data_IF_365899764609
#
_entry.id   IF_365899764609
#
_cell.length_a   1.000
_cell.length_b   1.000
_cell.length_c   1.000
_cell.angle_alpha   90.00
_cell.angle_beta   90.00
_cell.angle_gamma   90.00
#
_symmetry.space_group_name_H-M   'P 1'
#
loop_
_entity.id
_entity.type
_entity.pdbx_description
1 polymer ?
#
# COMPACT_ATOMS: atom_id res chain seq x y z
N UNK A 1 6.36 -4.40 3.07
CA UNK A 1 5.39 -5.24 3.93
C UNK A 1 5.03 -6.61 3.61
N UNK A 2 4.72 -7.51 4.75
CA UNK A 2 4.21 -8.71 4.02
C UNK A 2 3.15 -8.72 4.70
N UNK A 3 1.92 -9.01 3.36
CA UNK A 3 0.44 -8.76 3.62
C UNK A 3 -0.45 -10.41 2.91
N UNK A 4 -0.82 -11.16 4.66
CA UNK A 4 -0.73 -12.17 4.33
C UNK A 4 -2.62 -12.47 4.10
N UNK A 5 -2.93 -13.37 3.12
CA UNK A 5 -3.88 -13.43 2.84
C UNK A 5 -5.63 -12.39 2.99
N UNK A 6 -5.12 -11.97 2.28
CA UNK A 6 -5.79 -10.51 2.45
C UNK A 6 -7.30 -11.06 2.05
N UNK A 7 -8.29 -10.42 2.26
CA UNK A 7 -9.87 -10.26 1.74
C UNK A 7 -10.33 -9.89 0.66
N UNK A 8 -11.17 -10.77 0.15
CA UNK A 8 -11.48 -10.73 -1.30
C UNK A 8 -12.38 -9.29 -1.22
N UNK A 9 -12.00 -8.53 -2.45
CA UNK A 9 -12.15 -7.23 -2.25
C UNK A 9 -11.35 -6.12 -2.45
N UNK A 10 -11.54 -4.83 -1.41
CA UNK A 10 -11.07 -3.77 -1.23
C UNK A 10 -9.37 -4.61 -0.65
N UNK A 11 -9.65 -5.24 -0.02
CA UNK A 11 -8.45 -5.67 0.84
C UNK A 11 -6.73 -6.19 -0.39
N UNK A 12 -7.51 -7.25 -0.69
CA UNK A 12 -6.89 -7.68 -2.08
C UNK A 12 -6.48 -6.74 -2.95
N UNK A 13 -7.40 -5.95 -3.60
CA UNK A 13 -6.90 -4.78 -4.80
C UNK A 13 -5.38 -4.02 -3.98
N UNK A 14 -5.82 -3.67 -2.80
CA UNK A 14 -4.71 -3.00 -1.96
C UNK A 14 -3.57 -3.77 -2.01
N UNK A 15 -3.70 -5.13 -1.49
CA UNK A 15 -2.19 -5.85 -1.71
C UNK A 15 -2.20 -6.21 -3.11
N UNK A 16 -2.72 -6.33 -3.87
CA UNK A 16 -2.47 -6.37 -5.34
C UNK A 16 -1.56 -4.96 -6.13
N UNK A 17 -1.95 -3.58 -5.84
CA UNK A 17 -1.49 -2.72 -5.89
C UNK A 17 0.04 -2.26 -5.19
N UNK A 18 -0.22 -3.05 -3.73
CA UNK A 18 1.44 -2.34 -3.13
C UNK A 18 2.42 -3.87 -3.53
N UNK A 19 2.27 -4.90 -4.01
CA UNK A 19 3.04 -5.63 -4.58
C UNK A 19 3.54 -6.08 -6.08
N UNK A 20 2.77 -5.36 -7.04
CA UNK A 20 2.52 -4.80 -8.09
C UNK A 20 3.69 -3.61 -8.03
N UNK A 21 3.44 -2.62 -7.59
CA UNK A 21 4.35 -1.48 -7.08
C UNK A 21 5.95 -2.21 -6.29
N UNK A 22 6.07 -3.24 -6.23
CA UNK A 22 7.29 -3.76 -5.87
C UNK A 22 7.33 -2.99 -3.90
N UNK A 23 6.27 -2.24 -3.19
CA UNK A 23 6.25 -1.63 -1.88
C UNK A 23 5.69 -3.29 -0.91
N UNK A 24 5.75 -4.25 -1.32
CA UNK A 24 5.41 -5.25 -0.43
C UNK A 24 5.17 -6.53 -0.79
N UNK A 25 5.35 -8.17 -0.58
CA UNK A 25 4.60 -8.93 -0.88
C UNK A 25 3.77 -9.42 -0.51
N UNK A 26 2.85 -10.56 -1.30
CA UNK A 26 1.51 -10.41 -1.07
C UNK A 26 1.98 -12.34 -0.71
N UNK A 27 0.54 -12.84 0.41
CA UNK A 27 1.09 -14.44 0.57
C UNK A 27 -0.57 -14.66 0.59
N UNK A 28 -0.42 -15.68 -0.03
CA UNK A 28 -1.88 -16.53 0.29
C UNK A 28 -1.83 -17.83 1.15
N UNK A 29 -0.79 -17.78 1.67
CA UNK A 29 -0.67 -19.12 3.14
C UNK A 29 -0.19 -18.60 3.79
N UNK A 30 -0.92 -18.34 5.41
CA UNK A 30 -0.04 -17.45 6.51
C UNK A 30 1.11 -18.61 6.31
N UNK A 31 0.89 -20.12 6.45
CA UNK A 31 2.57 -20.85 6.88
C UNK A 31 3.55 -20.29 6.44
N UNK A 32 3.24 -19.47 5.36
CA UNK A 32 4.78 -19.28 4.79
C UNK A 32 5.06 -17.51 5.31
N UNK A 33 4.44 -17.05 5.97
CA UNK A 33 4.82 -15.15 6.65
C UNK A 33 5.67 -15.44 7.59
N UNK A 34 6.87 -16.54 8.25
CA UNK A 34 7.61 -17.14 8.64
C UNK A 34 9.15 -16.99 7.64
N UNK A 35 9.07 -17.50 6.81
CA UNK A 35 9.71 -17.67 5.72
C UNK A 35 9.71 -16.84 4.94
N UNK A 36 8.96 -16.30 4.48
CA UNK A 36 9.07 -14.96 4.12
C UNK A 36 9.59 -14.25 4.61
N UNK A 37 8.96 -13.13 5.70
CA UNK A 37 9.96 -12.40 6.79
C UNK A 37 11.32 -12.52 6.72
N UNK A 38 11.78 -14.10 7.12
CA UNK A 38 13.28 -14.22 7.58
C UNK A 38 13.66 -13.94 5.80
N UNK A 39 13.63 -14.75 4.67
CA UNK A 39 13.79 -14.28 3.38
C UNK A 39 14.36 -12.72 3.37
N UNK A 40 13.34 -11.76 3.55
CA UNK A 40 13.50 -10.40 3.58
C UNK A 40 14.40 -9.73 4.19
N UNK A 41 14.49 -10.38 5.71
CA UNK A 41 15.24 -10.09 6.62
C UNK A 41 17.02 -10.53 6.14
N UNK A 42 17.11 -11.16 5.61
CA UNK A 42 18.62 -12.07 5.27
C UNK A 42 19.02 -10.96 3.67
N UNK A 43 17.86 -10.87 3.13
CA UNK A 43 18.20 -9.92 1.97
C UNK A 43 18.07 -8.34 1.81
N UNK A 44 19.61 -7.68 2.39
CA UNK A 44 19.00 -6.22 2.62
C UNK A 44 18.42 -5.08 1.71
N UNK A 45 18.90 -5.78 0.40
CA UNK A 45 18.73 -5.22 -1.19
C UNK A 45 17.17 -5.21 -1.31
N UNK A 46 16.63 -6.60 -1.22
CA UNK A 46 15.21 -6.55 -1.82
C UNK A 46 14.53 -5.74 -0.17
N UNK A 47 14.88 -5.90 0.53
CA UNK A 47 14.11 -4.92 1.63
C UNK A 47 14.00 -3.34 1.20
N UNK A 48 15.62 -3.10 0.78
CA UNK A 48 15.23 -1.26 0.12
C UNK A 48 14.84 -0.90 -0.82
N UNK A 49 14.98 -2.09 -1.96
CA UNK A 49 14.20 -2.19 -3.33
C UNK A 49 12.90 -1.70 -2.62
N UNK A 50 11.94 -2.90 -1.82
CA UNK A 50 10.66 -2.19 -1.59
C UNK A 50 10.36 -1.41 -0.48
N UNK A 51 11.65 -0.52 0.37
CA UNK A 51 11.45 0.87 1.18
C UNK A 51 11.43 1.96 -0.18
N UNK A 52 12.21 1.81 -1.29
CA UNK A 52 12.02 2.51 -2.22
C UNK A 52 10.82 3.04 -3.25
N UNK A 53 9.99 1.54 -3.23
CA UNK A 53 8.81 1.34 -3.97
C UNK A 53 7.61 1.74 -3.02
N UNK A 54 7.72 1.70 -1.87
CA UNK A 54 6.74 2.66 -0.50
C UNK A 54 7.12 3.74 -0.37
N UNK A 55 7.84 4.16 -0.60
CA UNK A 55 8.06 5.65 -0.72
C UNK A 55 7.67 6.58 -2.16
N UNK A 56 7.90 5.65 -3.09
CA UNK A 56 7.33 6.37 -4.77
C UNK A 56 5.72 6.15 -4.13
N UNK A 57 5.06 5.71 -3.70
CA UNK A 57 3.66 5.13 -4.21
C UNK A 57 2.72 5.85 -2.85
N UNK A 58 3.79 6.09 -1.59
CA UNK A 58 3.31 6.66 -0.02
C UNK A 58 2.47 7.90 -0.60
N UNK A 59 1.13 8.30 -0.37
CA UNK A 59 0.52 9.35 -0.08
C UNK A 59 0.42 10.06 1.18
N UNK A 60 1.44 10.36 2.33
CA UNK A 60 0.92 10.72 3.28
C UNK A 60 0.14 11.16 3.75
N UNK A 61 -0.41 12.28 2.69
CA UNK A 61 -1.53 13.58 2.67
C UNK A 61 -2.70 13.34 1.78
N UNK A 62 -2.67 11.85 1.71
CA UNK A 62 -4.08 11.62 0.77
C UNK A 62 -5.48 11.93 1.55
N UNK A 63 -5.66 11.48 2.72
CA UNK A 63 -6.76 11.86 3.25
C UNK A 63 -6.96 13.45 3.23
N UNK A 64 -5.77 14.26 3.91
CA UNK A 64 -5.91 15.66 3.95
C UNK A 64 -6.42 15.93 2.64
N UNK A 65 -5.37 15.58 1.35
CA UNK A 65 -6.20 16.10 0.13
C UNK A 65 -7.12 15.78 -0.47
N UNK A 66 -7.81 14.99 -0.32
CA UNK A 66 -8.83 14.30 -0.45
C UNK A 66 -10.20 15.25 0.13
N UNK A 67 -10.06 15.59 1.63
CA UNK A 67 -10.68 16.00 1.99
C UNK A 67 -11.07 18.06 1.83
N UNK A 68 -9.68 17.95 1.56
CA UNK A 68 -9.36 19.73 0.90
C UNK A 68 -10.41 19.63 -0.61
N UNK A 69 -10.21 18.90 -1.25
CA UNK A 69 -10.94 18.78 -2.59
C UNK A 69 -12.38 18.52 -2.61
N UNK A 70 -12.66 17.88 -1.31
CA UNK A 70 -13.95 17.87 -1.39
C UNK A 70 -14.87 19.48 -0.83
N UNK A 71 -13.88 20.16 -0.10
CA UNK A 71 -14.26 21.19 0.83
C UNK A 71 -14.67 22.23 -0.80
N UNK A 72 -13.35 22.32 -1.60
CA UNK A 72 -13.27 22.87 -2.88
C UNK A 72 -14.45 22.86 -3.51
N UNK A 73 -14.60 21.53 -3.74
CA UNK A 73 -15.86 21.42 -4.67
C UNK A 73 -17.26 21.74 -3.65
N UNK A 74 -17.38 21.26 -2.79
CA UNK A 74 -18.72 21.80 -1.87
C UNK A 74 -19.04 23.43 -2.04
N UNK A 75 -17.83 24.18 -1.82
CA UNK A 75 -17.91 25.86 -2.01
C UNK A 75 -18.35 26.08 -3.72
N UNK A 76 -17.54 25.79 -4.51
CA UNK A 76 -18.00 26.03 -5.57
C UNK A 76 -19.35 25.99 -6.19
N UNK A 77 -19.93 24.67 -6.00
CA UNK A 77 -21.59 24.39 -5.99
C UNK A 77 -22.36 25.24 -5.13
N UNK A 78 -22.12 25.84 -3.86
CA UNK A 78 -22.93 26.60 -3.55
C UNK A 78 -22.95 28.13 -3.56
N UNK A 79 -22.31 28.57 -4.82
CA UNK A 79 -22.56 29.85 -5.29
C UNK A 79 -23.13 29.56 -6.55
N UNK A 80 -23.90 29.01 -7.67
CA UNK A 80 -24.55 28.60 -8.03
C UNK A 80 -26.21 29.14 -7.67
#
# INVERSE_FOLDING_TARGET
>A
MVIIDPIPGQEEWNADMVAAAGAGVQLRMPKMAAYTAMQLLTQPERLDAMRAGAKRIGRPNAALNIAKQILRELKMTRIE
#
